data_IF_410875272233
#
_entry.id   IF_410875272233
#
_cell.length_a   1.000
_cell.length_b   1.000
_cell.length_c   1.000
_cell.angle_alpha   90.00
_cell.angle_beta   90.00
_cell.angle_gamma   90.00
#
_symmetry.space_group_name_H-M   'P 1'
#
loop_
_entity.id
_entity.type
_entity.pdbx_description
1 polymer ?
#
# COMPACT_ATOMS: atom_id res chain seq x y z
N UNK A 1 0.51 -25.54 -11.81
CA UNK A 1 -0.86 -26.04 -11.42
C UNK A 1 -1.17 -25.15 -10.18
N UNK A 2 -2.54 -24.70 -10.10
CA UNK A 2 -3.13 -23.44 -8.94
C UNK A 2 -2.65 -22.57 -8.49
N UNK A 3 -3.51 -21.50 -9.59
CA UNK A 3 -3.36 -19.96 -9.60
C UNK A 3 -4.82 -19.92 -8.36
N UNK A 4 -4.35 -19.21 -7.60
CA UNK A 4 -5.34 -19.16 -6.53
C UNK A 4 -6.32 -17.87 -6.64
N UNK A 5 -7.58 -18.23 -7.49
CA UNK A 5 -8.60 -17.26 -7.43
C UNK A 5 -9.23 -17.41 -6.21
N UNK A 6 -9.55 -16.13 -5.13
CA UNK A 6 -10.70 -16.01 -4.05
C UNK A 6 -10.36 -15.77 -2.87
N UNK A 7 -11.10 -15.63 -1.84
CA UNK A 7 -11.04 -15.08 -0.97
C UNK A 7 -9.28 -15.82 0.16
N UNK A 8 -8.92 -16.82 -0.37
CA UNK A 8 -7.88 -17.14 0.87
C UNK A 8 -6.71 -16.20 0.94
N UNK A 9 -6.87 -15.40 -0.52
CA UNK A 9 -5.39 -14.30 -0.55
C UNK A 9 -5.40 -13.53 1.08
N UNK A 10 -6.15 -13.14 1.77
CA UNK A 10 -6.48 -12.62 2.88
C UNK A 10 -6.21 -13.01 4.23
N UNK A 11 -5.64 -14.40 4.22
CA UNK A 11 -4.90 -15.07 5.17
C UNK A 11 -3.33 -14.40 5.55
N UNK A 12 -2.86 -14.19 6.31
CA UNK A 12 -1.74 -13.80 6.60
C UNK A 12 -0.52 -15.08 6.29
N UNK A 13 -0.67 -15.39 6.22
CA UNK A 13 0.43 -16.87 5.45
C UNK A 13 0.35 -17.03 3.91
N UNK A 14 -0.46 -16.02 3.15
CA UNK A 14 0.11 -15.50 1.82
C UNK A 14 0.63 -15.06 0.97
N UNK A 15 1.53 -14.16 2.23
CA UNK A 15 2.73 -13.56 1.68
C UNK A 15 3.54 -13.82 1.10
N UNK A 16 3.76 -14.86 0.65
CA UNK A 16 4.45 -16.08 -0.74
C UNK A 16 3.65 -15.68 -1.83
N UNK A 17 2.97 -15.70 -2.28
CA UNK A 17 2.15 -16.13 -3.77
C UNK A 17 2.26 -14.22 -4.30
N UNK A 18 2.78 -13.55 -4.08
CA UNK A 18 3.09 -12.06 -4.25
C UNK A 18 2.12 -10.87 -4.81
N UNK A 19 1.28 -10.56 -3.40
CA UNK A 19 0.20 -9.50 -3.83
C UNK A 19 0.86 -8.57 -4.20
N UNK A 20 0.35 -7.86 -5.43
CA UNK A 20 0.44 -6.42 -6.31
C UNK A 20 1.20 -5.40 -5.13
N UNK A 21 1.01 -5.38 -4.21
CA UNK A 21 1.59 -4.46 -3.39
C UNK A 21 2.84 -4.95 -2.47
N UNK A 22 3.06 -6.08 -2.65
CA UNK A 22 4.57 -6.18 -2.14
C UNK A 22 5.31 -5.87 -3.07
N UNK A 23 4.99 -5.16 -4.37
CA UNK A 23 6.19 -5.30 -5.53
C UNK A 23 6.32 -3.41 -5.48
N UNK A 24 6.15 -3.06 -4.15
CA UNK A 24 6.21 -1.26 -4.48
C UNK A 24 7.16 -1.28 -3.01
N UNK A 25 8.55 -1.29 -3.26
CA UNK A 25 9.62 -0.58 -2.89
C UNK A 25 9.29 0.73 -1.99
N UNK A 26 8.44 1.38 -2.51
CA UNK A 26 8.22 2.80 -1.77
C UNK A 26 7.25 2.41 -0.67
N UNK A 27 6.48 1.12 -0.44
CA UNK A 27 5.83 1.11 0.87
C UNK A 27 6.83 0.91 2.02
N UNK A 28 7.28 -0.30 1.55
CA UNK A 28 8.90 -0.57 2.02
C UNK A 28 9.57 -0.10 2.97
N UNK A 29 10.26 1.08 2.02
CA UNK A 29 10.67 2.12 2.70
C UNK A 29 10.09 3.12 3.75
N UNK A 30 8.81 3.07 3.47
CA UNK A 30 7.78 3.80 4.42
C UNK A 30 8.14 2.80 5.59
N UNK A 31 7.79 2.31 5.33
CA UNK A 31 8.05 0.89 6.76
C UNK A 31 9.10 0.96 7.63
N UNK A 32 10.58 1.21 6.29
CA UNK A 32 12.15 1.01 7.07
C UNK A 32 12.10 2.55 8.06
N UNK A 33 11.35 3.21 7.08
CA UNK A 33 11.57 4.85 7.95
C UNK A 33 10.63 4.99 9.24
N UNK A 34 9.73 4.66 9.28
CA UNK A 34 9.04 4.77 10.63
C UNK A 34 9.75 3.19 11.55
N UNK A 35 10.30 2.50 11.33
CA UNK A 35 10.42 1.42 12.12
C UNK A 35 12.07 1.68 12.40
N UNK A 36 12.61 2.41 11.76
CA UNK A 36 14.21 3.23 12.17
C UNK A 36 14.06 4.65 13.43
N UNK A 37 12.53 5.35 13.03
CA UNK A 37 11.75 6.41 13.84
C UNK A 37 12.53 7.46 13.11
N UNK A 38 12.89 7.49 11.91
CA UNK A 38 13.74 8.78 10.99
C UNK A 38 11.87 9.76 11.25
N UNK A 39 11.10 9.08 11.27
CA UNK A 39 9.53 9.57 10.65
C UNK A 39 9.21 10.84 12.46
N UNK A 40 9.93 10.20 13.31
CA UNK A 40 9.39 10.22 14.83
C UNK A 40 7.74 10.02 14.96
N UNK A 41 7.04 10.83 16.06
CA UNK A 41 5.75 10.32 16.21
C UNK A 41 4.88 10.33 15.15
N UNK A 42 4.06 8.79 14.50
CA UNK A 42 3.10 8.95 13.17
C UNK A 42 1.95 9.32 14.16
N UNK A 43 1.20 10.25 13.38
CA UNK A 43 0.09 10.84 13.83
C UNK A 43 -1.22 10.78 12.50
N UNK A 44 -0.72 10.53 11.18
CA UNK A 44 -1.61 10.61 9.98
C UNK A 44 -1.09 9.67 9.47
N UNK A 45 -1.84 8.78 8.85
CA UNK A 45 -1.93 8.01 6.81
C UNK A 45 -3.11 8.60 6.35
N UNK A 46 -2.52 9.18 4.97
CA UNK A 46 -3.60 9.40 4.12
C UNK A 46 -3.48 8.42 3.01
N UNK A 47 -4.09 7.72 2.23
CA UNK A 47 -3.99 7.00 1.11
C UNK A 47 -5.08 6.53 -0.22
N UNK A 48 -4.76 6.83 -1.18
CA UNK A 48 -5.72 7.32 -2.08
C UNK A 48 -5.50 5.57 -3.55
N UNK A 49 -6.38 5.09 -3.50
CA UNK A 49 -6.46 4.55 -5.31
C UNK A 49 -7.54 4.73 -5.92
N UNK A 50 -7.12 4.92 -7.32
CA UNK A 50 -8.01 5.18 -8.36
C UNK A 50 -7.62 3.86 -9.09
N UNK A 51 -8.88 3.64 -9.65
CA UNK A 51 -8.79 2.18 -10.19
C UNK A 51 -10.18 2.96 -11.59
N UNK A 52 -10.22 1.66 -12.97
CA UNK A 52 -10.44 2.29 -13.43
C UNK A 52 -11.75 2.67 -14.28
N UNK A 53 -12.38 3.76 -14.38
CA UNK A 53 -13.36 4.08 -14.60
C UNK A 53 -14.71 3.43 -14.95
N UNK A 54 -15.99 3.19 -14.42
CA UNK A 54 -16.78 2.43 -15.16
C UNK A 54 -16.77 0.88 -14.43
N UNK A 55 -15.70 0.42 -13.33
CA UNK A 55 -15.76 -0.60 -12.64
C UNK A 55 -17.01 -0.53 -11.94
N UNK A 56 -17.08 -1.93 -11.58
CA UNK A 56 -18.09 -2.45 -10.58
C UNK A 56 -18.27 -1.71 -8.81
N UNK A 57 -19.23 -1.48 -8.43
CA UNK A 57 -19.34 -1.51 -6.78
C UNK A 57 -18.18 -2.54 -6.05
N UNK A 58 -18.43 -3.99 -6.33
CA UNK A 58 -17.99 -4.94 -6.42
C UNK A 58 -15.98 -5.10 -6.20
N UNK A 59 -16.12 -4.91 -7.45
CA UNK A 59 -14.86 -4.34 -8.25
C UNK A 59 -13.79 -3.19 -7.39
N UNK A 60 -14.97 -1.98 -7.13
CA UNK A 60 -14.24 -0.89 -6.12
C UNK A 60 -13.84 -1.35 -4.86
N UNK A 61 -14.72 -1.87 -4.19
CA UNK A 61 -14.57 -2.95 -2.88
C UNK A 61 -12.89 -3.59 -3.00
N UNK A 62 -12.99 -4.65 -3.81
CA UNK A 62 -12.00 -5.66 -4.14
C UNK A 62 -10.79 -5.27 -4.29
N UNK A 63 -10.59 -4.17 -5.39
CA UNK A 63 -9.69 -3.42 -6.00
C UNK A 63 -9.30 -2.23 -5.51
N UNK A 64 -9.68 -1.69 -4.94
CA UNK A 64 -9.83 -0.45 -4.31
C UNK A 64 -9.30 -0.40 -2.80
N UNK A 65 -10.80 -0.04 -1.91
CA UNK A 65 -10.77 -0.40 -1.11
C UNK A 65 -9.77 -1.41 -0.01
N UNK A 66 -10.05 -2.53 -0.47
CA UNK A 66 -9.60 -3.72 0.07
C UNK A 66 -7.34 -3.76 0.43
N UNK A 67 -7.41 -3.25 -0.92
CA UNK A 67 -5.69 -3.02 -1.00
C UNK A 67 -5.15 -1.96 -0.55
N UNK A 68 -6.15 -0.70 -0.65
CA UNK A 68 -5.43 0.72 0.03
C UNK A 68 -5.22 0.25 1.29
N UNK A 69 -6.80 -0.56 2.32
CA UNK A 69 -6.50 -0.60 4.21
C UNK A 69 -5.73 -1.65 4.42
N UNK A 70 -5.17 -3.10 3.73
CA UNK A 70 -4.43 -3.45 3.90
C UNK A 70 -3.14 -2.66 3.97
N UNK A 71 -2.86 -2.40 3.01
CA UNK A 71 -1.15 -0.72 2.94
C UNK A 71 -1.09 -0.27 4.33
N UNK A 72 -2.29 0.30 4.67
CA UNK A 72 -2.70 1.88 5.66
C UNK A 72 -2.69 0.75 6.89
N UNK A 73 -2.94 -0.46 7.00
CA UNK A 73 -2.80 -1.81 8.19
C UNK A 73 -1.44 -2.43 8.47
N UNK A 74 -0.67 -2.27 7.45
CA UNK A 74 0.79 -2.42 7.81
C UNK A 74 1.98 -1.75 7.75
N UNK A 75 1.87 -0.45 7.31
CA UNK A 75 1.77 0.81 8.05
C UNK A 75 1.81 1.11 9.68
N UNK A 76 0.81 0.91 10.15
CA UNK A 76 0.09 1.40 11.23
C UNK A 76 -0.77 0.24 11.94
N UNK A 77 0.04 -0.45 12.41
CA UNK A 77 -0.71 -1.78 13.16
C UNK A 77 -1.46 -1.95 14.22
N UNK A 78 -1.26 -0.13 14.81
CA UNK A 78 -2.12 -0.31 16.19
C UNK A 78 -3.87 -0.74 15.86
N UNK A 79 -4.55 -1.48 16.97
CA UNK A 79 -6.03 -1.32 16.44
C UNK A 79 -6.75 -0.33 16.21
N UNK A 80 -8.04 -0.78 15.57
CA UNK A 80 -9.02 0.40 14.91
C UNK A 80 -10.00 0.30 16.07
N UNK A 81 -9.86 1.62 16.52
CA UNK A 81 -10.60 2.15 17.67
C UNK A 81 -12.28 2.36 17.09
N UNK A 82 -12.13 2.97 15.96
CA UNK A 82 -12.98 3.98 15.32
C UNK A 82 -13.45 3.94 13.97
N UNK A 83 -14.45 3.64 13.31
CA UNK A 83 -15.07 3.60 11.72
C UNK A 83 -15.65 4.96 11.20
N UNK A 84 -15.23 5.58 10.51
CA UNK A 84 -16.13 6.63 9.61
C UNK A 84 -15.91 6.21 8.28
N UNK A 85 -17.50 5.66 7.36
CA UNK A 85 -17.59 5.35 6.05
C UNK A 85 -18.54 5.93 5.41
N UNK A 86 -17.92 6.56 3.54
CA UNK A 86 -19.10 7.20 2.80
C UNK A 86 -18.74 7.13 1.72
N UNK A 87 -19.67 6.23 1.07
CA UNK A 87 -20.18 5.55 -0.05
C UNK A 87 -20.85 6.79 -0.79
N UNK A 88 -20.10 7.32 -2.02
CA UNK A 88 -20.59 8.54 -3.12
C UNK A 88 -20.42 7.67 -4.10
N UNK A 89 -21.00 8.37 -5.39
CA UNK A 89 -21.53 8.78 -6.71
C UNK A 89 -20.87 9.85 -6.92
N UNK A 90 -20.00 10.10 -7.67
CA UNK A 90 -18.64 11.28 -8.27
C UNK A 90 -18.94 11.01 -9.71
N UNK A 91 -18.97 9.70 -10.36
CA UNK A 91 -18.98 10.09 -11.93
C UNK A 91 -20.08 9.25 -12.88
N UNK A 92 -20.42 7.85 -11.17
CA UNK A 92 -20.89 6.67 -11.88
C UNK A 92 -21.99 6.57 -10.62
N UNK A 93 -22.30 5.53 -10.59
CA UNK A 93 -23.37 4.99 -9.32
C UNK A 93 -22.29 4.39 -8.11
N UNK A 94 -22.62 4.99 -7.33
CA UNK A 94 -21.49 3.73 -5.60
C UNK A 94 -19.88 4.02 -6.35
N UNK A 95 -19.38 5.08 -7.20
CA UNK A 95 -17.86 4.77 -7.46
C UNK A 95 -16.89 5.28 -6.81
N UNK A 96 -16.91 5.67 -5.66
CA UNK A 96 -16.10 6.26 -4.59
C UNK A 96 -16.71 5.62 -2.99
N UNK A 97 -15.43 5.81 -2.44
CA UNK A 97 -14.80 5.33 -1.26
C UNK A 97 -14.40 6.31 -0.08
N UNK A 98 -14.90 7.14 0.90
CA UNK A 98 -14.40 7.96 1.64
C UNK A 98 -14.43 7.36 2.79
N UNK A 99 -13.34 7.02 3.64
CA UNK A 99 -13.20 5.73 4.97
C UNK A 99 -11.96 7.06 5.77
N UNK A 100 -12.63 6.90 7.30
CA UNK A 100 -11.89 7.44 8.22
C UNK A 100 -11.56 6.74 9.36
N UNK A 101 -10.32 6.18 9.50
CA UNK A 101 -10.11 5.22 10.92
C UNK A 101 -9.31 6.15 11.66
N UNK A 102 -9.90 5.94 13.13
CA UNK A 102 -9.14 6.09 14.39
C UNK A 102 -8.78 5.30 15.05
N UNK A 103 -7.52 5.11 15.14
CA UNK A 103 -6.39 3.93 15.58
C UNK A 103 -6.17 4.13 17.40
N UNK A 104 -6.10 3.10 18.02
CA UNK A 104 -6.21 3.17 19.18
C UNK A 104 -5.22 3.98 20.02
N UNK A 105 -3.49 4.16 19.07
CA UNK A 105 -3.18 5.18 19.40
C UNK A 105 -3.50 6.40 19.06
N UNK A 106 -4.41 7.08 18.68
CA UNK A 106 -5.13 8.24 18.00
C UNK A 106 -4.67 8.82 16.94
N UNK A 107 -4.08 7.63 16.44
CA UNK A 107 -3.22 7.98 14.55
C UNK A 107 -4.90 8.21 13.86
N UNK A 108 -5.10 8.72 12.95
CA UNK A 108 -5.70 8.91 11.82
C UNK A 108 -5.86 8.79 10.51
N UNK A 109 -6.60 7.59 10.03
CA UNK A 109 -5.72 7.19 8.57
C UNK A 109 -7.33 7.47 7.92
N UNK A 110 -6.90 8.04 6.82
CA UNK A 110 -8.01 8.53 6.21
C UNK A 110 -7.48 7.85 4.37
N UNK A 111 -8.61 6.91 3.92
CA UNK A 111 -8.57 6.50 2.79
C UNK A 111 -9.32 6.67 1.46
N UNK A 112 -8.98 7.07 0.53
CA UNK A 112 -10.00 7.44 -0.96
C UNK A 112 -9.81 6.17 -1.96
N UNK A 113 -11.00 5.44 -2.55
CA UNK A 113 -11.15 4.36 -3.50
C UNK A 113 -11.77 5.30 -4.46
N UNK A 114 -11.50 5.41 -5.65
CA UNK A 114 -12.46 5.85 -6.59
C UNK A 114 -12.39 5.15 -7.88
N UNK A 115 -13.47 5.01 -8.51
CA UNK A 115 -13.16 4.05 -10.20
C UNK A 115 -13.20 6.10 -11.23
N UNK A 116 -12.06 6.59 -10.91
CA UNK A 116 -11.87 7.89 -11.71
C UNK A 116 -10.52 7.35 -12.85
N UNK A 117 -9.77 6.55 -12.64
CA UNK A 117 -8.85 6.50 -13.50
C UNK A 117 -8.80 6.03 -15.02
N UNK A 118 -7.97 6.78 -16.01
CA UNK A 118 -7.99 6.30 -17.27
C UNK A 118 -8.64 4.75 -17.43
N UNK A 119 -8.32 4.64 -19.13
CA UNK A 119 -9.16 2.92 -19.22
C UNK A 119 -7.99 1.78 -18.75
N UNK A 120 -6.76 2.03 -18.24
CA UNK A 120 -5.78 0.96 -17.91
C UNK A 120 -4.74 2.13 -16.65
N UNK A 121 -5.15 3.21 -16.26
CA UNK A 121 -4.62 3.24 -15.29
C UNK A 121 -4.82 3.01 -13.86
N UNK A 122 -4.08 2.10 -12.79
CA UNK A 122 -4.49 1.90 -11.57
C UNK A 122 -3.64 2.97 -10.48
N UNK A 123 -3.73 4.07 -9.89
CA UNK A 123 -2.95 5.10 -9.33
C UNK A 123 -2.85 4.97 -7.42
N UNK A 124 -2.08 4.20 -7.14
CA UNK A 124 -1.92 4.41 -5.24
C UNK A 124 -0.99 5.58 -4.85
N UNK A 125 -1.10 6.26 -4.36
CA UNK A 125 -0.90 7.24 -3.65
C UNK A 125 -1.22 7.20 -1.65
N UNK A 126 0.45 6.99 -0.88
CA UNK A 126 0.19 6.31 0.26
C UNK A 126 0.51 7.63 0.74
N UNK A 127 0.51 8.31 1.72
CA UNK A 127 1.10 9.70 2.86
C UNK A 127 1.35 8.91 3.63
N UNK A 128 1.91 8.87 4.95
CA UNK A 128 2.20 9.21 6.26
C UNK A 128 3.14 10.35 7.04
N UNK A 129 2.05 10.57 8.17
CA UNK A 129 2.58 12.24 8.59
C UNK A 129 3.46 11.73 9.84
N UNK A 130 4.45 12.34 10.12
CA UNK A 130 4.73 12.09 11.59
C UNK A 130 5.14 13.64 12.25
N UNK A 131 5.67 13.86 13.33
CA UNK A 131 6.63 15.00 14.17
C UNK A 131 7.53 15.94 13.40
N UNK A 132 8.65 14.63 12.47
CA UNK A 132 9.26 15.28 12.16
C UNK A 132 9.46 15.75 10.35
N UNK A 133 8.73 14.88 9.68
CA UNK A 133 8.31 14.76 8.40
C UNK A 133 7.47 14.20 7.70
N UNK A 134 6.82 14.02 6.68
CA UNK A 134 6.10 13.50 5.61
C UNK A 134 6.68 12.77 4.55
N UNK A 135 6.02 11.37 4.52
CA UNK A 135 6.50 10.51 3.45
C UNK A 135 5.29 10.24 2.81
N UNK A 136 6.07 10.61 1.22
CA UNK A 136 4.97 10.27 0.45
C UNK A 136 5.33 8.98 -0.32
N UNK A 137 4.50 7.99 -0.67
CA UNK A 137 5.37 7.47 -1.71
C UNK A 137 3.90 6.97 -3.00
N UNK A 138 4.27 7.33 -3.78
CA UNK A 138 3.62 7.34 -5.19
C UNK A 138 3.86 5.53 -5.98
N UNK A 139 3.11 4.57 -5.54
CA UNK A 139 4.06 2.95 -5.71
C UNK A 139 3.51 2.85 -7.17
N UNK A 140 2.72 3.67 -7.69
CA UNK A 140 2.36 3.21 -9.03
C UNK A 140 3.37 4.35 -10.22
N UNK A 141 3.85 4.83 -9.56
CA UNK A 141 4.70 5.84 -10.14
C UNK A 141 6.09 5.73 -10.03
N UNK A 142 6.40 4.57 -9.00
CA UNK A 142 7.43 5.00 -8.57
C UNK A 142 8.00 5.89 -7.45
N UNK A 143 7.37 6.85 -7.24
CA UNK A 143 7.58 8.04 -6.59
C UNK A 143 7.54 7.96 -5.30
N UNK A 144 9.17 8.84 -4.33
CA UNK A 144 8.90 8.76 -3.00
C UNK A 144 9.66 10.50 -2.83
N UNK A 145 8.19 10.95 -2.17
CA UNK A 145 8.96 12.27 -1.55
C UNK A 145 8.74 12.26 -0.26
N UNK A 146 9.97 13.39 0.56
CA UNK A 146 9.63 13.26 1.99
C UNK A 146 10.05 14.90 2.06
N UNK A 147 8.89 14.92 3.22
CA UNK A 147 9.06 16.48 3.38
C UNK A 147 9.21 16.76 4.77
N UNK A 148 10.59 17.50 5.15
CA UNK A 148 11.06 17.46 6.58
C UNK A 148 10.14 18.84 6.90
N UNK A 149 9.85 18.64 8.15
CA UNK A 149 8.73 19.92 8.70
C UNK A 149 9.69 21.04 8.90
N UNK A 150 9.53 22.29 8.17
CA UNK A 150 10.27 23.26 8.14
C UNK A 150 11.34 23.19 7.15
N UNK A 151 11.36 22.25 6.35
CA UNK A 151 12.26 22.90 5.31
C UNK A 151 12.02 22.00 3.87
N UNK A 152 12.85 22.28 3.14
CA UNK A 152 12.33 22.05 1.23
C UNK A 152 12.06 20.49 1.60
N UNK A 153 10.87 20.07 0.59
CA UNK A 153 10.72 19.10 0.32
C UNK A 153 12.03 18.15 -0.75
N UNK A 154 12.59 17.15 -0.05
CA UNK A 154 13.20 16.39 -0.96
C UNK A 154 12.39 15.32 -2.20
N UNK A 155 12.54 15.49 -3.33
CA UNK A 155 12.13 14.29 -4.07
C UNK A 155 13.20 12.98 -4.32
N UNK A 156 13.18 11.68 -3.98
CA UNK A 156 13.72 10.96 -4.34
C UNK A 156 13.42 10.04 -5.40
N UNK A 157 13.94 10.11 -7.22
CA UNK A 157 13.37 9.74 -8.04
C UNK A 157 14.04 8.15 -7.85
N UNK A 158 13.13 7.41 -7.28
CA UNK A 158 13.56 5.88 -6.97
C UNK A 158 12.82 4.99 -8.67
N UNK A 159 14.05 4.83 -9.42
CA UNK A 159 14.35 4.02 -10.37
C UNK A 159 14.59 2.66 -10.34
N UNK A 160 14.39 1.54 -10.02
CA UNK A 160 14.19 -0.02 -10.87
C UNK A 160 12.65 -0.23 -11.22
N UNK A 161 13.21 -0.50 -12.60
CA UNK A 161 12.69 -1.74 -13.72
C UNK A 161 11.06 -2.95 -12.63
N UNK A 162 10.09 -2.76 -12.38
CA UNK A 162 8.97 -3.82 -12.10
C UNK A 162 9.28 -4.91 -12.64
N UNK A 163 9.97 -5.53 -13.83
CA UNK A 163 10.92 -6.44 -14.46
C UNK A 163 12.13 -6.75 -13.96
N UNK A 164 12.80 -6.32 -13.78
CA UNK A 164 14.67 -6.24 -13.24
C UNK A 164 14.58 -6.82 -11.85
N UNK A 165 13.33 -6.20 -11.04
CA UNK A 165 12.63 -6.59 -9.72
C UNK A 165 11.95 -7.89 -9.66
N UNK A 166 11.05 -8.03 -10.26
CA UNK A 166 10.38 -9.62 -10.68
C UNK A 166 11.27 -10.56 -11.25
N UNK A 167 12.62 -10.40 -11.53
CA UNK A 167 13.53 -11.05 -11.96
C UNK A 167 14.30 -11.44 -10.67
N UNK A 168 14.95 -10.42 -9.87
CA UNK A 168 15.52 -10.11 -8.38
C UNK A 168 14.73 -11.14 -7.99
N UNK A 169 13.62 -10.68 -7.43
CA UNK A 169 12.37 -11.74 -6.44
C UNK A 169 12.53 -13.22 -6.59
N UNK A 170 12.91 -13.51 -7.66
CA UNK A 170 12.72 -14.83 -7.89
C UNK A 170 13.94 -15.05 -7.88
N UNK A 171 15.24 -14.44 -8.63
CA UNK A 171 16.26 -15.34 -7.99
C UNK A 171 16.98 -15.30 -6.91
N UNK A 172 16.43 -14.79 -6.15
CA UNK A 172 16.39 -13.97 -4.72
C UNK A 172 15.87 -15.68 -3.56
N UNK A 173 14.51 -16.41 -4.38
CA UNK A 173 14.10 -17.09 -3.54
C UNK A 173 14.35 -18.85 -4.75
N UNK A 174 15.07 -18.43 -5.72
CA UNK A 174 15.58 -19.80 -5.87
C UNK A 174 17.24 -19.93 -5.54
N UNK A 175 17.72 -19.06 -4.85
CA UNK A 175 19.16 -18.68 -4.05
C UNK A 175 17.97 -19.28 -2.60
N UNK A 176 17.71 -18.84 -1.89
CA UNK A 176 17.07 -18.92 -0.76
C UNK A 176 16.73 -20.33 -0.85
N UNK A 177 15.84 -21.14 -1.58
CA UNK A 177 15.56 -22.39 -2.00
C UNK A 177 16.62 -23.47 -2.20
N UNK A 178 18.11 -23.13 -2.00
CA UNK A 178 18.94 -24.28 -2.38
C UNK A 178 19.74 -24.41 -1.08
N UNK A 179 19.18 -23.62 0.15
CA UNK A 179 20.03 -24.16 1.13
C UNK A 179 19.46 -24.85 2.37
N UNK A 180 18.01 -25.77 1.61
CA UNK A 180 17.15 -26.61 2.89
C UNK A 180 17.25 -28.26 1.94
N UNK A 181 18.35 -27.98 1.14
CA UNK A 181 18.50 -30.04 0.23
C UNK A 181 20.53 -30.11 0.50
N UNK A 182 20.67 -29.98 2.21
CA UNK A 182 21.72 -30.04 2.59
C UNK A 182 21.63 -30.73 3.84
N UNK A 183 21.96 -32.80 3.55
CA UNK A 183 21.89 -33.34 4.86
C UNK A 183 22.29 -32.66 6.10
N UNK A 184 21.40 -32.79 7.31
CA UNK A 184 21.65 -33.23 8.40
C UNK A 184 20.71 -34.22 9.41
N UNK A 185 20.66 -35.67 8.51
CA UNK A 185 20.10 -36.86 9.45
C UNK A 185 20.19 -38.06 8.74
#
# INVERSE_FOLDING_TARGET
>A
DAIGVGPGVYASSIRHVVPFFTAFEAVEEIQRAIAEGEVGSVYGCYASMRIPRGSSPEALIAGGVGPVLAVCRDLLPDPVARVWATRASLFGENDAWFITLRLANDAIVTIEALASAGASARELLVEVTGSNQVLRAEPTTQGIRVEPLGNEAMVWPWWEDLAERCLALIDRRATAGRWLDGDDL
#
